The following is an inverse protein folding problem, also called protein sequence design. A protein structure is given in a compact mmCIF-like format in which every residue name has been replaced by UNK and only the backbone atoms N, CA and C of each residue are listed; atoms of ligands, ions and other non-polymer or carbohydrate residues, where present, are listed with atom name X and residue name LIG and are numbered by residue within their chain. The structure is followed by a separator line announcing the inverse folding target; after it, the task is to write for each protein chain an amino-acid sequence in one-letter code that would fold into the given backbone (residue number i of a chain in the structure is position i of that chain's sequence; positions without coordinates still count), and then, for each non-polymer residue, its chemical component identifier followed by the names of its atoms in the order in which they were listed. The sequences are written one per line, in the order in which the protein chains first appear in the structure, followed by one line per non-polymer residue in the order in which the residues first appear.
data_IF_114678724913
#
_entry.id   IF_114678724913
#
_cell.length_a   1.000
_cell.length_b   1.000
_cell.length_c   1.000
_cell.angle_alpha   90.00
_cell.angle_beta   90.00
_cell.angle_gamma   90.00
#
_symmetry.space_group_name_H-M   'P 1'
#
loop_
_entity.id
_entity.type
_entity.pdbx_description
1 polymer ?
#
# COMPACT_ATOMS: atom_id res chain seq x y z
N UNK A 1 -11.36 -11.07 -17.18
CA UNK A 1 -10.61 -10.83 -15.78
C UNK A 1 -9.23 -10.23 -16.49
N UNK A 2 -8.88 -8.44 -16.00
CA UNK A 2 -7.53 -8.14 -16.45
C UNK A 2 -6.35 -8.84 -16.54
N UNK A 3 -5.20 -9.72 -17.07
CA UNK A 3 -4.53 -10.24 -16.33
C UNK A 3 -3.40 -9.74 -15.34
N UNK A 4 -3.83 -8.45 -14.94
CA UNK A 4 -2.93 -8.01 -13.51
C UNK A 4 -4.06 -8.12 -12.68
N UNK A 5 -5.18 -8.68 -12.53
CA UNK A 5 -6.11 -8.91 -11.36
C UNK A 5 -5.62 -10.35 -11.27
N UNK A 6 -5.60 -11.01 -12.40
CA UNK A 6 -5.70 -12.87 -12.10
C UNK A 6 -4.08 -12.93 -11.78
N UNK A 7 -2.93 -12.05 -12.03
CA UNK A 7 -1.85 -12.04 -11.56
C UNK A 7 -1.74 -11.46 -9.83
N UNK A 8 -1.95 -10.70 -9.63
CA UNK A 8 -2.27 -10.01 -8.23
C UNK A 8 -2.84 -11.42 -7.72
N UNK A 9 -4.40 -11.94 -8.17
CA UNK A 9 -5.07 -12.99 -7.57
C UNK A 9 -4.12 -13.90 -7.26
N UNK A 10 -3.38 -14.40 -8.04
CA UNK A 10 -2.43 -15.57 -8.10
C UNK A 10 -1.07 -14.69 -7.34
N UNK A 11 -0.50 -13.81 -6.94
CA UNK A 11 0.67 -13.76 -6.40
C UNK A 11 -0.21 -13.77 -4.75
N UNK A 12 -1.38 -13.15 -4.57
CA UNK A 12 -1.70 -13.41 -3.37
C UNK A 12 -2.19 -14.83 -2.85
N UNK A 13 -2.42 -15.55 -3.58
CA UNK A 13 -3.49 -16.80 -3.09
C UNK A 13 -2.41 -18.04 -3.21
N UNK A 14 -1.26 -17.71 -3.98
CA UNK A 14 -0.34 -18.82 -5.21
C UNK A 14 1.31 -18.62 -4.34
N UNK A 15 1.51 -19.48 -3.96
CA UNK A 15 3.28 -19.50 -3.46
C UNK A 15 4.12 -18.59 -4.34
N UNK A 16 4.96 -18.52 -2.98
CA UNK A 16 6.57 -17.18 -3.86
C UNK A 16 6.62 -17.59 -5.23
N UNK A 17 6.62 -16.34 -6.38
CA UNK A 17 7.36 -16.13 -7.77
C UNK A 17 8.19 -15.27 -7.11
N UNK A 18 9.43 -15.70 -7.94
CA UNK A 18 10.46 -14.98 -8.65
C UNK A 18 9.96 -13.59 -8.88
N UNK A 19 11.36 -13.04 -8.98
CA UNK A 19 10.82 -11.89 -10.31
C UNK A 19 10.82 -11.74 -11.27
N UNK A 20 11.91 -12.74 -11.61
CA UNK A 20 11.79 -13.23 -12.98
C UNK A 20 10.80 -14.64 -13.80
N UNK A 21 9.87 -14.82 -12.48
CA UNK A 21 9.04 -15.62 -12.64
C UNK A 21 6.99 -14.74 -13.33
N UNK A 22 7.07 -14.06 -12.22
CA UNK A 22 6.42 -12.70 -12.56
C UNK A 22 6.79 -11.95 -14.03
N UNK A 23 7.51 -11.53 -14.01
CA UNK A 23 8.05 -10.97 -15.31
C UNK A 23 8.27 -11.64 -15.91
N UNK A 24 8.50 -12.97 -16.39
CA UNK A 24 7.91 -14.15 -17.10
C UNK A 24 6.73 -14.00 -17.71
N UNK A 25 5.83 -14.14 -16.61
CA UNK A 25 4.21 -14.56 -16.77
C UNK A 25 3.30 -13.17 -17.27
N UNK A 26 4.07 -12.02 -17.24
CA UNK A 26 3.67 -10.92 -16.99
C UNK A 26 3.43 -10.47 -18.16
N UNK A 27 4.66 -10.54 -19.41
CA UNK A 27 5.73 -10.24 -20.58
C UNK A 27 5.29 -11.21 -21.39
N UNK A 28 5.18 -12.15 -21.14
CA UNK A 28 4.76 -13.80 -22.03
C UNK A 28 4.00 -13.55 -23.51
N UNK A 29 3.04 -12.50 -23.14
CA UNK A 29 2.20 -12.30 -24.36
C UNK A 29 2.04 -10.45 -24.85
N UNK A 30 3.36 -10.11 -24.07
CA UNK A 30 3.90 -8.24 -24.17
C UNK A 30 5.30 -8.55 -25.01
N UNK A 31 4.72 -7.81 -26.20
CA UNK A 31 5.98 -7.67 -27.55
C UNK A 31 5.96 -6.46 -27.65
N UNK A 32 6.79 -6.38 -26.61
CA UNK A 32 7.84 -4.33 -26.30
C UNK A 32 8.40 -3.98 -27.76
N UNK A 33 8.49 -4.61 -28.52
CA UNK A 33 9.19 -4.32 -30.53
C UNK A 33 7.88 -3.64 -30.88
N UNK A 34 6.89 -3.66 -30.76
CA UNK A 34 5.92 -3.16 -31.47
C UNK A 34 5.99 -1.87 -31.27
N UNK A 35 6.02 -1.18 -29.97
CA UNK A 35 6.29 0.15 -29.39
C UNK A 35 7.70 1.06 -30.17
N UNK A 36 7.07 1.91 -30.97
CA UNK A 36 7.77 2.68 -31.68
C UNK A 36 8.05 4.18 -31.00
N UNK A 37 9.13 3.88 -29.82
CA UNK A 37 9.60 5.18 -29.13
C UNK A 37 10.94 6.28 -30.05
N UNK A 38 9.54 6.92 -30.69
CA UNK A 38 10.21 8.20 -31.02
C UNK A 38 10.87 8.52 -30.86
N UNK A 39 12.06 9.07 -31.34
CA UNK A 39 13.05 9.76 -29.89
C UNK A 39 12.27 11.27 -30.43
N UNK A 40 12.55 12.24 -29.47
CA UNK A 40 12.07 13.34 -29.22
C UNK A 40 12.79 14.43 -28.48
N UNK A 41 13.22 16.02 -29.45
CA UNK A 41 14.23 16.51 -28.88
C UNK A 41 13.09 17.83 -27.89
N UNK A 42 12.22 18.12 -27.64
CA UNK A 42 11.25 18.51 -26.86
C UNK A 42 11.43 17.72 -25.36
N UNK A 43 11.54 18.37 -24.25
CA UNK A 43 11.55 18.20 -23.23
C UNK A 43 10.24 17.94 -22.66
N UNK A 44 9.53 16.80 -21.88
CA UNK A 44 8.04 16.77 -21.20
C UNK A 44 8.47 16.34 -20.09
N UNK A 45 7.64 16.20 -19.08
CA UNK A 45 7.39 15.92 -17.49
C UNK A 45 6.31 15.08 -17.53
N UNK A 46 6.40 14.38 -15.98
CA UNK A 46 5.27 13.08 -15.93
C UNK A 46 4.24 14.00 -16.14
N UNK A 47 4.00 15.25 -15.44
CA UNK A 47 2.33 15.59 -15.82
C UNK A 47 1.83 15.61 -17.12
N UNK A 48 2.85 16.01 -18.48
CA UNK A 48 2.45 15.90 -19.86
C UNK A 48 1.86 14.64 -20.30
N UNK A 49 2.88 13.47 -19.22
CA UNK A 49 2.76 11.58 -19.64
C UNK A 49 1.20 11.36 -19.18
N UNK A 50 0.74 11.91 -18.01
CA UNK A 50 -0.18 11.68 -17.34
C UNK A 50 -1.64 12.30 -17.96
N UNK A 51 -1.39 13.74 -18.60
CA UNK A 51 -2.45 14.47 -19.19
C UNK A 51 -2.56 13.54 -20.80
N UNK A 52 -1.56 12.71 -21.47
CA UNK A 52 -2.08 12.04 -22.71
C UNK A 52 -2.04 11.01 -22.31
N UNK A 53 -1.90 10.12 -21.62
CA UNK A 53 -2.85 9.20 -20.70
C UNK A 53 -4.07 9.07 -20.64
N UNK A 54 -4.50 10.26 -19.72
CA UNK A 54 -6.08 10.67 -19.59
C UNK A 54 -6.53 10.95 -20.79
N UNK A 55 -6.03 11.53 -21.43
CA UNK A 55 -6.98 11.15 -23.18
C UNK A 55 -6.37 10.55 -23.82
N UNK A 56 -6.24 9.11 -23.65
CA UNK A 56 -5.87 8.29 -24.17
C UNK A 56 -4.98 8.62 -26.04
N UNK A 57 -4.13 9.29 -26.16
CA UNK A 57 -3.04 10.18 -26.58
C UNK A 57 -2.32 8.93 -27.01
N UNK A 58 -2.03 8.25 -27.58
CA UNK A 58 -1.41 6.76 -28.00
C UNK A 58 0.07 7.41 -28.45
N UNK A 59 0.45 8.18 -29.72
CA UNK A 59 1.14 8.52 -30.40
C UNK A 59 2.08 9.79 -29.45
N UNK A 60 1.23 10.56 -28.49
CA UNK A 60 1.56 11.06 -27.46
C UNK A 60 2.63 10.65 -26.26
N UNK A 61 2.25 9.59 -26.01
CA UNK A 61 2.44 8.56 -25.27
C UNK A 61 3.68 8.05 -25.62
N UNK A 62 4.13 7.50 -26.65
CA UNK A 62 5.31 7.02 -27.02
C UNK A 62 6.03 8.34 -27.64
N UNK A 63 5.75 9.30 -28.31
CA UNK A 63 6.76 10.58 -27.91
C UNK A 63 7.13 11.08 -26.51
N UNK A 64 6.46 11.40 -25.74
CA UNK A 64 6.99 11.28 -24.69
C UNK A 64 7.78 10.34 -24.13
N UNK A 65 7.46 9.15 -23.99
CA UNK A 65 8.48 7.91 -23.23
C UNK A 65 9.61 7.89 -24.14
N UNK A 66 9.50 8.08 -25.47
CA UNK A 66 10.48 8.06 -26.57
C UNK A 66 11.76 9.09 -25.87
N UNK A 67 11.19 10.37 -25.62
CA UNK A 67 11.98 11.89 -25.63
C UNK A 67 12.60 10.78 -23.87
N UNK A 68 11.87 10.98 -22.71
CA UNK A 68 12.86 9.99 -21.98
C UNK A 68 12.10 8.69 -21.17
N UNK A 69 12.31 7.72 -21.65
CA UNK A 69 11.39 6.41 -21.08
C UNK A 69 11.52 6.39 -19.23
N UNK A 70 12.24 6.96 -18.52
CA UNK A 70 12.63 6.63 -17.41
C UNK A 70 11.36 7.80 -16.35
N UNK A 71 10.72 8.49 -17.63
CA UNK A 71 9.00 9.23 -16.75
C UNK A 71 7.91 8.09 -16.99
N UNK A 72 8.48 7.01 -17.32
CA UNK A 72 7.19 5.74 -17.11
C UNK A 72 6.78 5.46 -15.60
N UNK A 73 8.08 5.54 -14.82
CA UNK A 73 7.93 5.29 -13.44
C UNK A 73 7.95 6.60 -12.45
N UNK A 74 8.69 7.52 -12.59
CA UNK A 74 8.51 8.75 -11.90
C UNK A 74 7.04 9.12 -11.41
N UNK A 75 7.13 10.24 -10.57
CA UNK A 75 5.95 10.66 -9.90
C UNK A 75 5.30 11.79 -10.61
N UNK A 76 4.16 12.72 -10.72
CA UNK A 76 4.30 13.54 -10.64
C UNK A 76 4.11 14.63 -10.16
N UNK A 77 3.80 16.13 -10.05
CA UNK A 77 3.58 17.10 -9.17
C UNK A 77 3.33 16.93 -8.03
N UNK A 78 1.52 16.09 -8.11
CA UNK A 78 1.22 15.37 -6.89
C UNK A 78 0.97 13.90 -6.96
N UNK A 79 2.28 13.20 -6.76
CA UNK A 79 3.37 11.72 -6.88
C UNK A 79 2.36 10.58 -6.84
N UNK A 80 2.02 11.29 -8.27
CA UNK A 80 0.63 10.22 -9.17
C UNK A 80 1.52 9.20 -9.88
N UNK A 81 2.19 8.31 -10.21
CA UNK A 81 2.87 7.55 -11.67
C UNK A 81 1.94 7.39 -12.72
N UNK A 82 2.34 7.65 -14.06
CA UNK A 82 1.59 7.14 -15.47
C UNK A 82 1.33 5.99 -14.73
N UNK A 83 1.57 4.65 -14.27
CA UNK A 83 0.79 3.71 -14.01
C UNK A 83 -0.53 3.76 -13.48
N UNK A 84 -0.54 4.35 -11.71
CA UNK A 84 -1.33 4.45 -11.48
C UNK A 84 -2.79 5.63 -12.03
N UNK A 85 -1.92 7.15 -12.67
CA UNK A 85 -3.21 7.31 -13.76
C UNK A 85 -3.83 6.89 -14.39
N UNK A 86 -3.50 5.76 -15.67
CA UNK A 86 -3.32 4.98 -16.31
C UNK A 86 -4.68 4.06 -15.73
N UNK A 87 -4.50 3.67 -14.25
CA UNK A 87 -5.56 2.86 -14.40
C UNK A 87 -6.64 3.60 -13.61
N UNK A 88 -6.89 5.09 -13.25
CA UNK A 88 -7.81 5.27 -12.29
C UNK A 88 -8.14 6.33 -13.23
N UNK A 89 -8.13 6.59 -14.69
CA UNK A 89 -8.94 7.31 -15.71
C UNK A 89 -9.08 6.24 -17.17
N UNK A 90 -8.14 5.53 -17.84
CA UNK A 90 -8.73 5.01 -18.68
C UNK A 90 -8.75 3.51 -18.58
N UNK A 91 -7.66 2.79 -17.89
CA UNK A 91 -7.49 1.87 -17.46
C UNK A 91 -6.70 0.86 -18.60
N UNK A 92 -6.42 0.96 -19.58
CA UNK A 92 -5.62 0.67 -21.06
C UNK A 92 -4.78 0.23 -20.35
N UNK A 93 -5.04 -1.30 -21.00
CA UNK A 93 -3.60 -2.59 -20.91
C UNK A 93 -2.69 -2.17 -22.16
N UNK A 94 -3.27 -1.11 -23.13
CA UNK A 94 -2.11 -0.32 -24.00
C UNK A 94 -1.09 0.09 -23.70
N UNK A 95 -1.81 1.12 -23.00
CA UNK A 95 -0.93 2.01 -22.15
C UNK A 95 0.23 1.70 -21.10
N UNK A 96 -0.49 0.06 -20.43
CA UNK A 96 0.13 -0.19 -19.34
C UNK A 96 1.40 -0.77 -20.03
N UNK A 97 0.91 -1.53 -21.04
CA UNK A 97 2.40 -2.19 -22.06
C UNK A 97 3.17 -0.84 -22.29
N UNK A 98 3.08 0.14 -22.73
CA UNK A 98 3.95 1.02 -23.53
C UNK A 98 4.52 1.40 -21.91
N UNK A 99 4.37 1.81 -20.88
CA UNK A 99 5.18 2.30 -19.83
C UNK A 99 6.12 1.12 -19.44
N UNK A 100 5.37 0.07 -19.11
CA UNK A 100 6.58 -1.25 -18.89
C UNK A 100 7.41 -1.65 -19.80
N UNK A 101 7.31 -1.54 -20.92
CA UNK A 101 8.04 -1.71 -22.03
C UNK A 101 8.89 -0.54 -22.43
N UNK A 102 8.88 0.78 -21.86
CA UNK A 102 9.52 1.66 -21.70
C UNK A 102 10.88 1.73 -20.79
N UNK A 103 10.25 1.53 -19.81
CA UNK A 103 11.70 1.27 -18.42
C UNK A 103 10.70 -0.30 -17.48
N UNK A 104 11.81 -0.73 -16.68
CA UNK A 104 11.48 -2.30 -16.81
C UNK A 104 10.91 -1.74 -15.09
N UNK A 105 11.48 -0.24 -14.42
CA UNK A 105 11.30 -0.07 -12.89
C UNK A 105 9.62 0.25 -12.79
N UNK A 106 8.97 0.33 -14.10
CA UNK A 106 7.32 1.10 -13.92
C UNK A 106 7.02 -0.57 -13.41
N UNK A 107 7.31 -1.39 -14.05
CA UNK A 107 6.96 -2.70 -13.74
C UNK A 107 7.06 -2.94 -12.44
N UNK A 108 8.48 -3.04 -12.29
CA UNK A 108 9.44 -3.68 -10.57
C UNK A 108 8.46 -2.88 -9.50
N UNK A 109 8.09 -1.44 -9.22
CA UNK A 109 8.16 -0.40 -8.35
C UNK A 109 6.38 -1.31 -8.22
N UNK A 110 5.51 -0.43 -9.78
CA UNK A 110 4.07 -0.83 -9.42
C UNK A 110 3.26 -2.27 -9.38
N UNK A 111 4.54 -3.39 -9.76
CA UNK A 111 3.82 -4.60 -9.42
C UNK A 111 4.94 -5.43 -8.66
N UNK A 112 6.04 -5.32 -8.86
CA UNK A 112 6.70 -6.45 -7.87
C UNK A 112 6.74 -5.80 -6.43
N UNK A 113 7.21 -4.69 -6.61
CA UNK A 113 7.20 -4.45 -4.61
C UNK A 113 5.90 -4.73 -3.75
N UNK A 114 4.58 -5.01 -4.38
CA UNK A 114 3.58 -5.47 -3.70
C UNK A 114 3.63 -6.58 -3.34
N UNK A 115 4.05 -7.26 -4.44
CA UNK A 115 4.11 -9.05 -4.47
C UNK A 115 5.70 -9.20 -3.32
N UNK A 116 6.13 -8.71 -3.23
CA UNK A 116 7.69 -8.52 -2.47
C UNK A 116 6.87 -8.98 -1.01
N UNK A 117 6.26 -7.11 -0.69
CA UNK A 117 5.65 -6.98 0.39
C UNK A 117 4.60 -8.04 0.97
N UNK A 118 3.76 -8.53 0.45
CA UNK A 118 2.40 -9.23 0.57
C UNK A 118 2.82 -10.91 1.09
N UNK A 119 3.98 -11.08 -0.05
CA UNK A 119 4.54 -12.67 0.12
C UNK A 119 5.21 -12.93 1.46
N UNK A 120 4.66 -14.05 2.06
CA UNK A 120 4.68 -14.72 3.33
C UNK A 120 5.55 -16.02 3.30
N UNK A 121 6.23 -16.18 2.29
CA UNK A 121 7.41 -16.55 2.44
C UNK A 121 8.89 -15.99 2.41
N UNK A 122 8.54 -15.05 1.85
CA UNK A 122 9.64 -13.86 1.78
C UNK A 122 9.83 -13.51 3.28
N UNK A 123 11.15 -14.14 4.29
CA UNK A 123 11.31 -13.22 5.03
C UNK A 123 11.38 -11.53 5.51
N UNK A 124 11.21 -10.72 6.52
CA UNK A 124 11.62 -9.49 6.92
C UNK A 124 12.70 -9.28 6.55
N UNK A 125 14.04 -9.79 6.79
CA UNK A 125 15.07 -9.61 6.23
C UNK A 125 15.17 -9.27 5.15
N UNK A 126 14.76 -10.37 4.31
CA UNK A 126 15.13 -10.19 2.67
C UNK A 126 14.05 -9.47 2.29
N UNK A 127 13.10 -9.21 2.67
CA UNK A 127 12.19 -8.12 2.25
C UNK A 127 12.89 -6.94 2.39
N UNK A 128 13.31 -6.24 3.60
CA UNK A 128 14.49 -5.61 3.70
C UNK A 128 15.14 -5.14 2.69
N UNK A 129 16.34 -6.05 2.49
CA UNK A 129 16.87 -6.31 1.23
C UNK A 129 16.69 -6.04 -0.18
N UNK A 130 15.57 -6.65 -0.42
CA UNK A 130 14.92 -6.42 -1.40
C UNK A 130 14.60 -5.17 -1.99
N UNK A 131 13.84 -4.17 -1.13
CA UNK A 131 13.56 -2.84 -0.45
C UNK A 131 14.51 -2.13 -0.95
N UNK A 132 15.68 -2.04 0.08
CA UNK A 132 17.06 -1.17 -0.28
C UNK A 132 17.43 -1.07 -1.91
N UNK A 133 17.79 -2.41 -2.78
CA UNK A 133 17.96 -2.46 -4.09
C UNK A 133 16.88 -1.31 -4.72
N UNK A 134 15.48 -1.51 -4.64
CA UNK A 134 14.51 -1.17 -5.23
C UNK A 134 14.21 0.65 -5.15
N UNK A 135 14.91 1.25 -3.68
CA UNK A 135 15.43 2.60 -2.95
C UNK A 135 16.32 2.63 -4.38
N UNK A 136 17.28 1.78 -4.18
CA UNK A 136 18.47 2.58 -4.82
C UNK A 136 18.36 2.92 -6.49
N UNK A 137 17.43 1.62 -6.92
CA UNK A 137 17.05 1.84 -8.12
C UNK A 137 15.96 2.87 -8.56
N UNK A 138 15.50 3.67 -7.37
CA UNK A 138 14.83 5.10 -7.27
C UNK A 138 13.12 4.80 -7.12
N UNK A 139 12.78 3.69 -6.29
CA UNK A 139 11.30 3.68 -5.61
C UNK A 139 11.19 4.62 -4.54
N UNK A 140 10.26 5.48 -4.50
CA UNK A 140 9.89 6.64 -4.23
C UNK A 140 9.00 6.19 -2.85
N UNK A 141 9.75 6.60 -1.84
CA UNK A 141 9.30 6.71 -0.16
C UNK A 141 7.83 7.13 -0.11
N UNK A 142 7.08 8.04 -1.22
CA UNK A 142 5.96 8.41 -0.96
C UNK A 142 5.05 7.41 -2.39
N UNK A 143 5.68 6.38 -2.89
CA UNK A 143 4.74 5.49 -3.43
C UNK A 143 3.60 5.29 -2.99
N UNK A 144 2.34 5.48 -3.49
CA UNK A 144 0.28 4.63 -3.52
C UNK A 144 0.33 3.84 -3.92
N UNK A 145 0.07 2.46 -4.39
CA UNK A 145 -0.28 1.52 -5.01
C UNK A 145 -1.69 1.56 -5.17
N UNK A 146 -1.86 0.63 -6.57
CA UNK A 146 -3.15 1.13 -6.63
C UNK A 146 -4.40 0.31 -5.77
N UNK A 147 -4.22 -0.11 -5.02
CA UNK A 147 -4.58 -1.41 -4.22
C UNK A 147 -5.06 -0.35 -3.03
N UNK A 148 -6.55 0.35 -3.03
CA UNK A 148 -6.65 1.49 -1.56
C UNK A 148 -6.43 2.49 -1.34
N UNK A 149 -5.26 3.06 -2.53
CA UNK A 149 -4.60 3.85 -2.04
C UNK A 149 -3.64 3.97 -1.03
N UNK A 150 -2.96 2.92 -0.79
CA UNK A 150 -2.01 1.85 -0.21
C UNK A 150 -0.66 2.37 -0.09
N UNK A 151 -0.42 2.76 0.69
CA UNK A 151 1.04 3.32 0.98
C UNK A 151 2.16 1.95 0.84
N UNK A 152 3.38 1.70 1.41
CA UNK A 152 4.56 0.67 1.56
C UNK A 152 3.97 0.06 3.45
N UNK A 153 3.90 1.04 4.27
CA UNK A 153 3.14 1.34 5.21
C UNK A 153 2.33 0.14 5.57
N UNK A 154 1.18 0.47 4.72
CA UNK A 154 -0.57 0.16 4.49
C UNK A 154 0.07 -1.34 4.46
N UNK A 155 0.74 -1.91 3.22
CA UNK A 155 1.10 -3.37 3.00
C UNK A 155 1.81 -4.44 3.88
N UNK A 156 3.18 -3.15 4.11
CA UNK A 156 3.50 -4.49 5.56
C UNK A 156 2.61 -4.69 6.69
N UNK A 157 1.70 -3.72 7.32
CA UNK A 157 0.95 -3.86 8.32
C UNK A 157 0.04 -4.90 7.95
N UNK A 158 -0.71 -4.71 6.78
CA UNK A 158 -1.41 -5.91 6.09
C UNK A 158 -1.61 -7.45 6.51
N UNK A 159 -0.28 -7.46 6.57
CA UNK A 159 0.85 -8.87 6.38
C UNK A 159 1.46 -9.10 7.82
N UNK A 160 1.08 -8.26 8.57
CA UNK A 160 2.03 -8.51 10.16
C UNK A 160 3.78 -8.49 9.76
N UNK A 161 4.43 -8.16 8.94
CA UNK A 161 6.02 -8.07 8.51
C UNK A 161 5.97 -6.29 9.26
N UNK A 162 6.36 -6.82 11.11
CA UNK A 162 6.22 -5.40 12.04
C UNK A 162 7.82 -5.33 11.53
N UNK A 163 8.46 -5.49 11.71
CA UNK A 163 10.17 -5.11 11.22
C UNK A 163 10.35 -4.48 9.89
N UNK A 164 9.90 -4.85 8.37
CA UNK A 164 9.26 -4.36 7.66
C UNK A 164 8.86 -2.98 7.92
N UNK A 165 7.73 -3.37 8.28
CA UNK A 165 7.03 -1.97 8.69
C UNK A 165 7.72 -0.72 9.69
N UNK A 166 8.75 -1.10 11.18
CA UNK A 166 9.48 -0.52 11.51
C UNK A 166 10.49 0.13 10.52
N UNK A 167 11.22 -0.59 9.83
CA UNK A 167 12.43 -0.09 8.58
C UNK A 167 12.20 0.99 7.97
N UNK A 168 10.21 0.83 6.92
CA UNK A 168 9.82 1.43 6.65
C UNK A 168 9.66 3.51 7.33
N UNK A 169 9.12 2.90 8.34
CA UNK A 169 8.48 4.08 9.02
C UNK A 169 9.90 5.29 9.33
N UNK A 170 11.47 4.28 9.67
CA UNK A 170 12.50 5.11 9.66
C UNK A 170 13.17 5.39 9.03
N UNK A 171 12.85 5.01 7.74
CA UNK A 171 12.98 5.32 6.45
C UNK A 171 12.62 6.49 6.06
N UNK A 172 10.85 7.03 6.73
CA UNK A 172 10.25 8.40 6.48
C UNK A 172 9.26 7.65 5.28
N UNK A 173 8.84 6.36 5.26
CA UNK A 173 7.96 6.21 3.81
C UNK A 173 6.78 7.22 4.31
N UNK A 174 5.50 7.43 3.37
CA UNK A 174 4.68 7.86 3.44
C UNK A 174 3.61 7.41 4.56
N UNK A 175 3.33 8.32 5.66
CA UNK A 175 2.00 7.72 6.55
C UNK A 175 1.17 8.40 6.02
N UNK A 176 0.42 7.39 5.14
CA UNK A 176 -1.36 7.48 4.87
C UNK A 176 -2.59 7.97 5.82
N UNK A 177 -3.59 8.50 5.83
CA UNK A 177 -4.13 8.96 6.46
C UNK A 177 -5.38 7.43 6.71
N UNK A 178 -5.64 6.94 5.66
CA UNK A 178 -5.50 5.17 5.94
C UNK A 178 -5.04 4.27 6.69
N UNK A 179 -3.54 4.74 7.37
CA UNK A 179 -2.92 4.07 8.22
C UNK A 179 -3.90 3.85 9.54
N UNK A 180 -4.25 4.88 10.11
CA UNK A 180 -5.22 4.35 11.11
C UNK A 180 -6.48 3.56 11.42
N UNK A 181 -7.26 3.50 10.09
CA UNK A 181 -8.22 2.50 9.47
C UNK A 181 -7.65 0.98 9.71
N UNK A 182 -6.13 0.63 9.38
CA UNK A 182 -5.69 -0.53 9.13
C UNK A 182 -5.10 -1.14 10.38
N UNK A 183 -4.46 0.08 11.24
CA UNK A 183 -4.71 -0.66 12.21
C UNK A 183 -5.72 -1.10 13.22
N UNK A 184 -6.67 -0.46 13.49
CA UNK A 184 -7.47 -0.65 13.74
C UNK A 184 -8.15 -2.33 13.28
N UNK A 185 -7.99 -2.27 12.07
CA UNK A 185 -8.68 -3.26 11.22
C UNK A 185 -7.78 -4.55 11.58
N UNK A 186 -6.18 -4.06 11.71
CA UNK A 186 -5.27 -5.67 12.88
C UNK A 186 -5.79 -5.35 13.94
N UNK A 187 -6.17 -4.66 14.81
CA UNK A 187 -6.47 -4.67 16.20
C UNK A 187 -7.97 -5.41 16.45
N UNK A 188 -8.64 -5.29 15.52
CA UNK A 188 -9.76 -6.16 15.44
C UNK A 188 -10.16 -7.94 15.01
N UNK A 189 -8.74 -7.53 14.77
CA UNK A 189 -8.78 -9.73 14.42
C UNK A 189 -8.82 -10.20 15.44
N UNK A 190 -8.12 -10.21 16.85
CA UNK A 190 -8.29 -11.17 18.13
C UNK A 190 -9.79 -11.80 18.51
N UNK A 191 -11.08 -10.60 17.89
CA UNK A 191 -12.44 -10.44 18.07
C UNK A 191 -12.74 -11.72 17.04
N UNK A 192 -12.51 -11.46 15.77
CA UNK A 192 -12.48 -11.78 14.65
C UNK A 192 -12.38 -13.51 15.06
N UNK A 193 -11.36 -13.76 15.12
CA UNK A 193 -10.49 -15.41 15.79
C UNK A 193 -11.16 -16.13 16.47
N UNK A 194 -12.34 -15.28 17.30
CA UNK A 194 -13.11 -15.89 18.33
C UNK A 194 -14.49 -15.79 17.82
N UNK A 195 -14.64 -15.40 16.30
CA UNK A 195 -16.13 -14.79 16.00
C UNK A 195 -17.15 -13.90 16.92
N UNK A 196 -15.87 -13.49 17.96
CA UNK A 196 -17.39 -12.35 18.46
C UNK A 196 -17.29 -11.46 17.44
N UNK A 197 -18.45 -10.78 17.25
CA UNK A 197 -18.97 -9.48 16.84
C UNK A 197 -19.29 -8.65 17.82
N UNK A 198 -18.39 -7.53 16.99
CA UNK A 198 -18.44 -6.31 18.00
C UNK A 198 -19.67 -5.48 17.15
N UNK A 199 -20.55 -5.51 17.70
CA UNK A 199 -21.68 -4.33 17.47
C UNK A 199 -22.81 -3.96 18.29
N UNK A 200 -22.86 -2.73 17.82
CA UNK A 200 -23.40 -2.06 19.04
C UNK A 200 -24.31 -2.25 19.60
N UNK A 201 -25.70 -3.19 19.59
CA UNK A 201 -26.97 -3.41 19.72
C UNK A 201 -27.14 -4.33 20.96
N UNK A 202 -25.83 -5.04 21.16
CA UNK A 202 -26.23 -5.88 22.49
C UNK A 202 -25.38 -5.91 23.50
N UNK A 203 -25.45 -6.56 24.48
CA UNK A 203 -25.44 -6.42 26.02
C UNK A 203 -23.63 -6.97 26.10
N UNK A 204 -22.59 -6.75 26.16
CA UNK A 204 -21.64 -7.49 26.29
C UNK A 204 -21.93 -8.98 26.56
N UNK A 205 -21.45 -9.76 25.58
CA UNK A 205 -21.67 -11.48 25.29
C UNK A 205 -20.39 -11.83 26.29
N UNK A 206 -20.59 -13.07 27.62
CA UNK A 206 -19.79 -13.76 28.27
C UNK A 206 -18.46 -13.67 27.42
N UNK A 207 -18.39 -14.06 26.32
CA UNK A 207 -17.64 -14.38 25.83
C UNK A 207 -16.25 -13.17 25.44
N UNK A 208 -16.87 -12.33 25.01
CA UNK A 208 -16.23 -10.66 25.70
C UNK A 208 -15.49 -10.28 26.70
N UNK A 209 -16.33 -10.66 27.25
CA UNK A 209 -15.85 -10.33 28.89
C UNK A 209 -14.59 -11.08 29.42
N UNK A 210 -14.53 -12.53 28.99
CA UNK A 210 -13.91 -13.54 29.49
C UNK A 210 -12.70 -13.11 27.96
N UNK A 211 -12.62 -12.69 27.01
CA UNK A 211 -11.35 -12.24 26.53
C UNK A 211 -10.86 -10.68 26.72
N UNK A 212 -11.42 -9.84 27.30
CA UNK A 212 -10.83 -9.14 27.69
C UNK A 212 -10.06 -9.07 28.95
N UNK A 213 -10.51 -9.70 29.74
CA UNK A 213 -9.78 -10.59 31.24
C UNK A 213 -8.60 -11.04 30.61
N UNK A 214 -8.53 -11.91 29.29
CA UNK A 214 -7.12 -12.63 29.03
C UNK A 214 -5.85 -12.06 29.09
N UNK A 215 -4.68 -12.50 29.38
CA UNK A 215 -3.77 -12.13 29.03
C UNK A 215 -3.36 -12.08 27.81
N UNK A 216 -3.75 -12.38 26.85
CA UNK A 216 -3.30 -12.43 25.45
C UNK A 216 -3.89 -11.28 24.76
N UNK A 217 -5.19 -10.94 25.21
CA UNK A 217 -6.08 -9.67 24.78
C UNK A 217 -4.80 -8.14 25.88
N UNK A 218 -5.02 -8.34 26.97
CA UNK A 218 -4.32 -7.56 27.52
C UNK A 218 -2.71 -7.07 26.94
N UNK A 219 -2.06 -8.54 26.57
CA UNK A 219 -0.65 -8.40 25.49
C UNK A 219 -1.06 -7.49 24.30
N UNK A 220 -1.69 -7.67 23.34
CA UNK A 220 -2.66 -7.50 22.45
C UNK A 220 -2.67 -6.09 21.64
N UNK A 221 -3.17 -5.49 22.91
CA UNK A 221 -3.65 -4.06 23.34
C UNK A 221 -2.69 -2.98 23.33
N UNK A 222 -1.77 -3.70 24.08
CA UNK A 222 -0.88 -2.96 24.56
C UNK A 222 0.53 -2.67 23.54
N UNK A 223 0.55 -3.94 22.89
CA UNK A 223 1.36 -3.94 21.54
C UNK A 223 0.87 -3.02 20.27
N UNK A 224 -0.24 -2.93 20.16
CA UNK A 224 -1.29 -2.31 18.90
C UNK A 224 -1.19 -0.54 19.60
N UNK A 225 -1.44 -0.33 20.89
CA UNK A 225 -1.59 1.06 21.30
C UNK A 225 -0.01 1.75 21.15
N UNK A 226 0.90 0.84 21.80
CA UNK A 226 2.47 1.29 21.41
C UNK A 226 2.85 1.33 19.77
N UNK A 227 2.34 0.71 18.66
CA UNK A 227 2.66 0.88 17.45
C UNK A 227 1.67 2.10 17.03
N UNK A 228 0.30 2.10 17.26
CA UNK A 228 -0.08 4.07 17.19
C UNK A 228 0.70 5.01 17.62
N UNK A 229 1.40 5.28 19.11
CA UNK A 229 1.94 6.13 19.44
C UNK A 229 3.07 5.93 18.51
N UNK A 230 3.76 5.39 18.28
CA UNK A 230 5.24 5.45 17.12
C UNK A 230 5.12 5.89 15.84
N UNK A 231 3.29 5.37 14.89
CA UNK A 231 3.25 6.27 14.11
C UNK A 231 2.40 7.58 14.41
N UNK A 232 2.04 7.82 15.19
CA UNK A 232 1.24 8.90 15.35
C UNK A 232 2.32 10.25 15.69
N UNK A 233 3.81 9.66 16.25
CA UNK A 233 5.14 10.13 16.82
C UNK A 233 5.57 10.67 15.03
N UNK A 234 5.69 10.19 14.41
CA UNK A 234 5.96 9.94 12.98
C UNK A 234 4.78 11.20 12.28
N UNK A 235 4.28 11.35 11.85
CA UNK A 235 2.67 12.09 11.53
C UNK A 235 1.89 11.45 11.19
N UNK A 236 1.65 10.63 11.89
CA UNK A 236 -0.24 10.08 11.62
C UNK A 236 -0.91 10.90 12.08
N UNK A 237 -1.60 11.95 11.45
CA UNK A 237 -3.04 12.63 12.01
C UNK A 237 -4.21 11.99 13.05
N UNK A 238 -3.90 12.27 14.01
CA UNK A 238 -4.67 11.50 15.12
C UNK A 238 -6.13 11.35 14.72
N UNK A 239 -7.02 11.77 13.94
CA UNK A 239 -7.90 12.14 13.72
C UNK A 239 -8.30 10.78 13.68
N UNK A 240 -7.28 10.08 12.44
CA UNK A 240 -7.56 8.92 11.73
C UNK A 240 -7.57 7.56 12.97
N UNK A 241 -7.51 8.25 14.02
CA UNK A 241 -8.04 6.25 14.88
C UNK A 241 -9.57 6.62 15.40
N UNK A 242 -10.35 7.00 14.87
CA UNK A 242 -11.31 7.01 15.00
C UNK A 242 -12.31 5.62 15.22
N UNK A 243 -12.00 4.88 14.37
CA UNK A 243 -12.66 3.49 14.50
C UNK A 243 -11.78 2.77 15.90
N UNK A 244 -10.61 3.25 16.26
CA UNK A 244 -9.86 2.56 17.30
C UNK A 244 -10.23 2.92 18.70
N UNK A 245 -10.74 4.14 18.50
CA UNK A 245 -10.83 4.74 19.64
C UNK A 245 -12.74 4.42 19.71
N UNK A 246 -13.17 4.67 19.36
CA UNK A 246 -14.89 4.11 18.76
C UNK A 246 -14.73 2.44 19.70
N UNK A 247 -13.90 1.75 19.18
CA UNK A 247 -13.62 0.21 19.85
C UNK A 247 -13.47 0.23 21.14
N UNK A 248 -12.70 0.82 21.50
CA UNK A 248 -12.43 1.01 22.94
C UNK A 248 -13.39 1.44 24.03
N UNK A 249 -13.97 2.43 23.31
CA UNK A 249 -15.36 3.55 23.62
C UNK A 249 -15.93 1.64 24.03
N UNK A 250 -16.47 1.44 22.76
CA UNK A 250 -17.42 0.18 22.96
C UNK A 250 -17.09 -0.71 24.06
N UNK A 251 -15.09 -1.08 24.25
CA UNK A 251 -15.10 -2.22 24.76
C UNK A 251 -15.19 -1.42 26.51
N UNK A 252 -15.66 -0.31 26.64
CA UNK A 252 -15.75 0.35 27.97
C UNK A 252 -13.89 0.61 28.83
N UNK A 253 -13.15 0.35 27.69
CA UNK A 253 -11.70 0.56 27.89
C UNK A 253 -10.94 2.43 28.22
N UNK A 254 -11.63 3.22 29.53
CA UNK A 254 -11.39 4.11 29.33
C UNK A 254 -9.69 4.59 29.46
N UNK A 255 -9.38 3.90 29.82
CA UNK A 255 -7.34 3.60 30.38
C UNK A 255 -7.10 3.78 28.74
N UNK A 256 -7.72 3.31 27.76
CA UNK A 256 -7.45 3.15 26.25
C UNK A 256 -7.71 4.23 25.33
N UNK A 257 -8.70 4.62 25.98
CA UNK A 257 -9.20 5.93 24.79
C UNK A 257 -8.87 7.24 25.36
N UNK A 258 -8.05 7.49 26.99
CA UNK A 258 -7.21 7.96 27.20
C UNK A 258 -6.04 8.40 26.26
N UNK A 259 -5.15 6.89 26.58
CA UNK A 259 -4.41 6.90 25.30
C UNK A 259 -4.11 7.92 24.13
N UNK A 260 -5.38 7.49 23.57
CA UNK A 260 -5.47 7.82 22.59
C UNK A 260 -6.22 9.54 22.33
N UNK A 261 -6.41 9.43 23.61
CA UNK A 261 -6.47 11.01 23.29
C UNK A 261 -5.45 12.10 23.85
N UNK A 262 -4.51 11.48 24.67
CA UNK A 262 -3.50 12.05 25.16
C UNK A 262 -2.26 12.05 24.06
N UNK A 263 -2.48 11.19 22.57
CA UNK A 263 -1.94 11.44 20.93
C UNK A 263 -2.28 12.18 20.51
N UNK A 264 -3.95 13.11 20.88
CA UNK A 264 -4.07 13.91 20.24
C UNK A 264 -5.40 13.92 19.31
N UNK A 265 -6.02 12.21 19.46
CA UNK A 265 -7.09 11.84 19.07
C UNK A 265 -8.27 13.10 19.94
N UNK A 266 -8.98 14.14 19.15
CA UNK A 266 -10.52 14.42 19.78
C UNK A 266 -11.55 13.98 18.77
N UNK A 267 -12.17 13.27 19.63
CA UNK A 267 -13.51 12.90 19.37
C UNK A 267 -14.48 14.24 18.56
N UNK A 268 -14.42 14.75 17.58
CA UNK A 268 -15.34 15.77 17.17
C UNK A 268 -16.48 15.33 16.33
N UNK A 269 -17.26 14.03 17.23
CA UNK A 269 -18.61 14.13 17.03
C UNK A 269 -19.32 15.00 18.06
N UNK A 270 -19.99 15.62 16.97
CA UNK A 270 -21.17 16.82 17.36
C UNK A 270 -22.56 15.41 17.48
#
# INVERSE_FOLDING_TARGET
MKKIVFLIFLALNLNAFTYDEIKSLYFKDVNCSKFEFKQSQQKFSVDDLNNAIENVDENKVLEILGSDKTLSFQNDSKGISPFIKNHKTTNSILMEDMLFCADERAFKFNVYVPAVLTDKNIGEDETIAILNEFFDEGLDKNTVFLYEDTGLLNLALGEEKFKVFDYLLDKNCLINDRLGMDIWFCFTKIFRDKNIALNIKTTHQKELLNLLNLQKYKTHRTFWLNLTKKVVKKGLNPKNLNYLYMTFEYLGDENSMKKLTDLGYKNDVK
#
